data_IF_944255131615
#
_entry.id   IF_944255131615
#
_cell.length_a   1.000
_cell.length_b   1.000
_cell.length_c   1.000
_cell.angle_alpha   90.00
_cell.angle_beta   90.00
_cell.angle_gamma   90.00
#
_symmetry.space_group_name_H-M   'P 1'
#
loop_
_entity.id
_entity.type
_entity.pdbx_description
1 polymer ?
#
# COMPACT_ATOMS: atom_id res chain seq x y z
N UNK A 1 -3.77 14.73 6.17
CA UNK A 1 -2.91 14.51 5.26
C UNK A 1 -2.53 15.77 4.28
N UNK A 2 -2.34 17.08 4.44
CA UNK A 2 -2.02 17.93 3.95
C UNK A 2 -0.91 18.04 2.82
N UNK A 3 0.04 17.45 2.99
CA UNK A 3 0.94 17.81 2.21
C UNK A 3 0.92 16.59 1.05
N UNK A 4 0.50 15.50 1.39
CA UNK A 4 0.39 14.05 0.51
C UNK A 4 -0.90 14.82 -0.84
N UNK A 5 -1.66 15.48 -0.41
CA UNK A 5 -2.51 16.62 -0.76
C UNK A 5 -2.22 16.89 -1.97
N UNK A 6 -1.45 17.86 -1.39
CA UNK A 6 -0.56 19.12 -2.16
C UNK A 6 0.34 18.02 -3.39
N UNK A 7 1.16 17.25 -3.07
CA UNK A 7 1.93 16.86 -3.96
C UNK A 7 1.44 15.94 -5.06
N UNK A 8 0.11 15.27 -4.74
CA UNK A 8 -0.84 14.54 -5.44
C UNK A 8 -1.54 15.64 -6.42
N UNK A 9 -2.24 16.71 -5.98
CA UNK A 9 -3.16 17.53 -6.69
C UNK A 9 -1.53 18.08 -8.14
N UNK A 10 -0.35 18.14 -7.83
CA UNK A 10 0.71 18.72 -8.56
C UNK A 10 0.69 17.58 -9.67
N UNK A 11 1.22 16.12 -9.04
CA UNK A 11 1.31 15.59 -10.54
C UNK A 11 0.80 15.18 -11.27
N UNK A 12 -0.97 14.86 -10.75
CA UNK A 12 -2.37 14.85 -11.22
C UNK A 12 -2.41 16.07 -12.69
N UNK A 13 -1.97 17.24 -12.05
CA UNK A 13 -1.92 18.26 -12.89
C UNK A 13 -0.98 18.63 -14.02
N UNK A 14 0.10 17.58 -13.79
CA UNK A 14 1.20 17.06 -14.90
C UNK A 14 1.23 16.01 -15.99
N UNK A 15 -0.26 16.03 -15.28
CA UNK A 15 -0.63 14.46 -16.22
C UNK A 15 0.07 13.15 -15.93
N UNK A 16 0.76 13.28 -14.49
CA UNK A 16 1.66 11.72 -14.02
C UNK A 16 0.24 11.03 -13.38
N UNK A 17 0.20 9.86 -13.74
CA UNK A 17 -0.61 8.46 -13.63
C UNK A 17 0.00 7.90 -11.82
N UNK A 18 -0.70 8.35 -10.73
CA UNK A 18 -0.19 7.93 -9.68
C UNK A 18 0.04 6.46 -9.58
N UNK A 19 0.69 5.81 -8.62
CA UNK A 19 0.46 4.67 -7.80
C UNK A 19 0.98 4.55 -6.74
N UNK A 20 0.42 3.78 -5.66
CA UNK A 20 0.31 3.85 -4.37
C UNK A 20 1.39 3.16 -3.62
N UNK A 21 1.93 3.64 -2.88
CA UNK A 21 2.89 2.57 -1.63
C UNK A 21 2.48 3.27 0.17
N UNK A 22 2.34 1.88 0.54
CA UNK A 22 1.75 2.13 1.75
C UNK A 22 3.13 1.69 2.93
N UNK A 23 4.20 2.51 2.95
CA UNK A 23 5.24 2.42 4.12
C UNK A 23 4.94 2.49 5.56
N UNK A 24 5.96 1.67 5.97
CA UNK A 24 5.96 1.68 6.91
C UNK A 24 4.92 0.48 8.00
N UNK A 25 4.44 -0.49 7.22
CA UNK A 25 3.80 -1.89 7.54
C UNK A 25 4.31 -2.65 8.31
N UNK A 26 5.40 -2.48 9.18
CA UNK A 26 6.24 -3.42 9.66
C UNK A 26 6.10 -2.65 11.25
N UNK A 27 5.74 -1.20 11.35
CA UNK A 27 4.96 -0.65 12.69
C UNK A 27 3.52 -0.86 13.14
N UNK A 28 3.14 -0.89 11.88
CA UNK A 28 1.25 -1.50 12.12
C UNK A 28 1.24 -2.95 12.60
N UNK A 29 2.36 -3.77 12.56
CA UNK A 29 2.12 -5.11 13.08
C UNK A 29 2.99 -5.33 14.11
N UNK A 30 4.31 -4.46 14.61
CA UNK A 30 5.09 -5.24 15.52
C UNK A 30 4.93 -4.19 16.71
N UNK A 31 4.37 -3.04 16.47
CA UNK A 31 3.98 -1.60 17.98
C UNK A 31 2.82 -1.81 17.72
N UNK A 32 2.11 -1.38 16.76
CA UNK A 32 0.56 -1.20 17.07
C UNK A 32 -0.16 -2.31 17.36
N UNK A 33 0.59 -3.60 16.76
CA UNK A 33 0.21 -5.26 16.98
C UNK A 33 -1.31 -5.41 16.43
N UNK A 34 -1.32 -4.97 15.38
CA UNK A 34 -2.79 -4.79 14.77
C UNK A 34 -3.07 -6.38 14.22
N UNK A 35 -4.34 -6.58 14.20
CA UNK A 35 -5.03 -7.47 14.08
C UNK A 35 -5.05 -7.56 12.36
N UNK A 36 -5.34 -8.87 11.51
CA UNK A 36 -5.03 -8.82 9.58
C UNK A 36 -6.19 -7.72 9.19
N UNK A 37 -7.61 -8.06 9.95
CA UNK A 37 -8.32 -7.86 9.81
C UNK A 37 -8.42 -5.75 10.18
N UNK A 38 -8.05 -5.55 11.40
CA UNK A 38 -7.35 -4.01 11.11
C UNK A 38 -6.78 -3.42 10.44
N UNK A 39 -5.98 -4.44 10.37
CA UNK A 39 -4.96 -4.00 9.16
C UNK A 39 -5.57 -3.75 7.58
N UNK A 40 -6.22 -4.48 6.97
CA UNK A 40 -6.90 -4.78 6.15
C UNK A 40 -8.04 -3.01 5.87
N UNK A 41 -8.94 -3.07 7.15
CA UNK A 41 -9.44 -1.85 7.42
C UNK A 41 -9.07 -0.42 7.17
N UNK A 42 -7.37 -0.82 7.63
CA UNK A 42 -6.85 0.68 7.75
C UNK A 42 -5.95 1.30 6.54
N UNK A 43 -5.60 -0.14 5.84
CA UNK A 43 -5.34 0.01 3.80
C UNK A 43 -6.29 0.43 3.47
N UNK A 44 -7.81 -0.21 3.40
CA UNK A 44 -9.17 0.02 2.56
C UNK A 44 -9.52 2.01 2.96
N UNK A 45 -9.11 2.35 3.88
CA UNK A 45 -9.33 3.58 4.45
C UNK A 45 -8.10 4.51 4.23
N UNK A 46 -6.83 4.00 3.38
CA UNK A 46 -6.22 4.94 3.23
C UNK A 46 -6.22 5.07 1.96
N UNK A 47 -6.69 3.94 0.44
CA UNK A 47 -6.86 4.01 -0.43
C UNK A 47 -7.70 4.56 -0.75
N UNK A 48 -9.40 4.44 -0.32
CA UNK A 48 -10.50 5.28 -0.53
C UNK A 48 -10.19 6.72 -0.36
N UNK A 49 -9.30 7.22 1.08
CA UNK A 49 -9.36 8.83 0.99
C UNK A 49 -8.26 8.91 -0.44
N UNK A 50 -7.15 8.46 -0.80
CA UNK A 50 -5.80 8.57 -1.92
C UNK A 50 -6.89 8.77 -3.32
N UNK A 51 -8.03 7.58 -3.57
CA UNK A 51 -9.09 7.69 -4.44
C UNK A 51 -9.97 8.51 -4.96
N UNK A 52 -10.40 9.35 -3.65
CA UNK A 52 -11.02 10.35 -3.56
C UNK A 52 -10.37 11.83 -3.94
N UNK A 53 -9.19 11.94 -3.91
CA UNK A 53 -8.21 12.79 -4.17
C UNK A 53 -7.79 12.58 -5.63
N UNK A 54 -7.92 11.39 -6.15
CA UNK A 54 -7.44 11.51 -7.25
C UNK A 54 -8.83 11.61 -8.33
N UNK A 55 -9.89 10.88 -8.19
CA UNK A 55 -11.34 11.38 -8.69
C UNK A 55 -11.62 12.91 -8.74
N UNK A 56 -11.16 13.32 -7.57
CA UNK A 56 -11.19 15.17 -7.84
C UNK A 56 -10.70 15.91 -8.62
N UNK A 57 -9.23 15.34 -9.17
CA UNK A 57 -8.98 16.48 -9.83
C UNK A 57 -7.60 15.41 -11.33
N UNK A 58 -8.72 13.91 -11.40
CA UNK A 58 -8.28 13.43 -12.32
C UNK A 58 -8.67 13.94 -14.01
N UNK A 59 -8.05 13.50 -15.03
CA UNK A 59 -8.93 14.46 -16.48
C UNK A 59 -10.19 13.55 -17.00
N UNK A 60 -10.52 14.08 -17.38
CA UNK A 60 -12.27 13.37 -18.34
C UNK A 60 -11.37 12.29 -18.96
N UNK A 61 -12.26 11.17 -18.83
CA UNK A 61 -12.01 10.46 -19.28
C UNK A 61 -11.22 8.99 -19.30
N UNK A 62 -10.81 9.44 -18.32
CA UNK A 62 -9.38 8.06 -17.57
C UNK A 62 -9.90 8.08 -16.23
N UNK A 63 -9.54 6.50 -15.98
CA UNK A 63 -9.82 6.12 -14.55
C UNK A 63 -8.48 6.06 -13.86
N UNK A 64 -7.79 6.83 -13.12
CA UNK A 64 -6.65 6.96 -12.36
C UNK A 64 -6.46 6.10 -10.74
N UNK A 65 -7.85 5.95 -10.65
CA UNK A 65 -7.77 4.95 -8.89
C UNK A 65 -6.90 4.11 -8.79
N UNK A 66 -6.49 4.32 -7.23
CA UNK A 66 -5.73 2.85 -7.41
C UNK A 66 -6.41 1.67 -6.49
N UNK A 67 -6.23 0.33 -6.87
CA UNK A 67 -6.49 -0.95 -6.50
C UNK A 67 -5.84 -1.66 -6.01
N UNK A 68 -5.88 -2.11 -5.05
CA UNK A 68 -4.88 -3.74 -4.44
C UNK A 68 -5.32 -4.90 -5.53
N UNK A 69 -6.37 -5.14 -6.04
CA UNK A 69 -6.81 -6.06 -7.01
C UNK A 69 -5.73 -6.01 -8.58
N UNK A 70 -5.70 -5.07 -8.60
CA UNK A 70 -5.16 -4.19 -10.20
C UNK A 70 -3.60 -4.20 -9.76
N UNK A 71 -2.75 -4.48 -8.56
CA UNK A 71 -1.51 -4.21 -8.26
C UNK A 71 -0.70 -2.63 -8.21
N UNK A 72 -2.05 -2.13 -8.44
CA UNK A 72 -1.08 -0.37 -8.70
C UNK A 72 -0.97 0.21 -6.82
N UNK A 73 -1.69 -0.89 -6.15
CA UNK A 73 -1.04 -0.56 -4.56
C UNK A 73 -0.47 -1.48 -4.23
N UNK A 74 1.07 -1.03 -3.62
CA UNK A 74 1.69 -2.56 -2.56
C UNK A 74 1.53 -1.67 -1.08
N UNK A 75 2.44 -2.41 0.01
CA UNK A 75 2.36 -2.57 1.07
C UNK A 75 3.33 -2.81 1.20
N UNK A 76 4.35 -2.40 2.51
CA UNK A 76 5.70 -2.68 2.68
C UNK A 76 6.02 -1.80 3.91
N UNK A 77 8.05 -2.09 4.11
CA UNK A 77 8.78 -1.25 4.70
C UNK A 77 9.93 -1.01 4.10
N UNK A 78 10.05 0.53 3.04
CA UNK A 78 11.28 0.41 3.13
C UNK A 78 12.68 0.16 3.90
N UNK A 79 12.42 0.29 5.44
CA UNK A 79 13.46 0.19 6.24
C UNK A 79 14.22 -1.46 6.26
N UNK A 80 13.09 -2.15 6.21
CA UNK A 80 13.34 -3.34 6.58
C UNK A 80 13.52 -4.37 5.07
N UNK A 81 13.61 -3.73 3.90
CA UNK A 81 13.54 -4.04 2.06
C UNK A 81 12.67 -4.85 1.68
N UNK A 82 11.35 -4.99 2.26
CA UNK A 82 10.31 -5.53 1.58
C UNK A 82 8.92 -4.79 1.08
N UNK A 83 8.03 -5.54 0.37
CA UNK A 83 7.00 -5.01 -0.23
C UNK A 83 6.13 -5.99 -1.03
N UNK A 84 4.76 -5.63 -0.54
CA UNK A 84 4.36 -7.10 -1.50
C UNK A 84 2.62 -6.05 -1.89
N UNK A 85 2.48 -7.09 -3.10
CA UNK A 85 1.40 -6.60 -3.34
C UNK A 85 -0.31 -7.51 -3.74
N UNK A 86 -0.75 -7.68 -4.03
CA UNK A 86 -2.05 -8.34 -4.29
C UNK A 86 -1.66 -10.02 -5.34
N UNK A 87 -1.37 -9.14 -6.37
CA UNK A 87 -0.81 -10.00 -7.60
C UNK A 87 0.45 -10.94 -7.26
N UNK A 88 1.28 -10.01 -6.58
CA UNK A 88 2.53 -10.78 -6.25
C UNK A 88 2.29 -12.00 -5.17
N UNK A 89 1.44 -11.62 -4.13
CA UNK A 89 0.84 -12.70 -3.15
C UNK A 89 0.52 -13.95 -3.64
N UNK A 90 -0.51 -13.59 -4.58
CA UNK A 90 -1.26 -14.58 -5.75
C UNK A 90 0.20 -15.79 -6.62
N UNK A 91 0.86 -15.17 -6.96
CA UNK A 91 2.13 -15.53 -7.64
C UNK A 91 2.71 -16.50 -6.94
N UNK A 92 3.19 -15.65 -5.11
CA UNK A 92 4.21 -16.50 -4.54
C UNK A 92 3.20 -17.44 -3.67
N UNK A 93 2.40 -17.03 -3.49
CA UNK A 93 1.21 -17.86 -2.52
C UNK A 93 1.78 -17.42 -0.84
N UNK A 94 2.23 -16.29 -0.74
CA UNK A 94 2.15 -15.48 0.75
C UNK A 94 1.03 -15.03 0.94
N UNK A 95 0.92 -15.09 2.29
CA UNK A 95 -0.39 -14.60 2.61
C UNK A 95 -0.01 -13.76 3.79
N UNK A 96 -0.95 -12.87 3.95
CA UNK A 96 -1.22 -11.50 5.06
C UNK A 96 -0.47 -12.04 6.62
N UNK A 97 -1.12 -13.19 6.77
CA UNK A 97 -0.38 -14.32 8.02
C UNK A 97 0.95 -14.75 8.15
N UNK A 98 1.04 -15.17 6.90
CA UNK A 98 2.87 -15.07 6.52
C UNK A 98 3.80 -14.16 7.05
N UNK A 99 3.41 -12.97 6.21
CA UNK A 99 4.25 -11.60 6.34
C UNK A 99 3.94 -11.14 7.82
N UNK A 100 2.66 -11.14 8.42
CA UNK A 100 2.58 -11.06 9.92
C UNK A 100 3.77 -11.77 11.18
N UNK A 101 3.83 -12.84 10.30
CA UNK A 101 4.39 -14.27 11.68
C UNK A 101 6.05 -14.00 11.19
N UNK A 102 6.24 -13.18 9.87
CA UNK A 102 7.94 -13.27 9.53
C UNK A 102 8.18 -11.82 10.26
N UNK A 103 7.15 -10.80 10.42
CA UNK A 103 7.32 -9.61 11.07
C UNK A 103 7.59 -9.49 12.56
N UNK A 104 6.79 -10.75 13.74
CA UNK A 104 6.64 -10.61 14.62
C UNK A 104 8.05 -11.27 14.83
N UNK A 105 8.79 -12.43 14.38
CA UNK A 105 9.52 -13.27 14.39
C UNK A 105 11.57 -12.62 13.67
N UNK A 106 11.21 -10.97 13.48
CA UNK A 106 12.30 -10.10 12.98
C UNK A 106 13.07 -11.29 11.38
N UNK A 107 12.05 -12.06 11.00
CA UNK A 107 12.42 -13.05 9.77
C UNK A 107 12.09 -12.14 8.01
N UNK A 108 12.13 -10.92 8.36
CA UNK A 108 11.17 -9.99 7.12
C UNK A 108 12.41 -9.88 6.17
N UNK A 109 13.67 -9.89 6.11
CA UNK A 109 14.72 -10.24 4.77
C UNK A 109 14.16 -11.62 4.18
N UNK A 110 13.83 -12.39 5.04
CA UNK A 110 13.03 -13.67 4.00
C UNK A 110 12.15 -13.39 3.03
N UNK A 111 11.11 -12.14 3.64
CA UNK A 111 10.32 -11.94 2.71
C UNK A 111 10.91 -11.12 1.46
N UNK A 112 11.97 -10.59 1.52
CA UNK A 112 13.07 -9.90 0.36
C UNK A 112 13.04 -10.71 -0.82
N UNK A 113 13.34 -12.15 -0.22
CA UNK A 113 14.31 -13.10 -1.23
C UNK A 113 13.00 -13.78 -1.74
N UNK A 114 11.82 -13.85 -1.82
CA UNK A 114 11.05 -14.80 -2.36
C UNK A 114 10.08 -13.80 -3.48
#
# INVERSE_FOLDING_TARGET
MPQTKTVLNQAINERVKPVLFINKTDRLITELKLTPEELQKRFIKIISNVNSMIKMRQPKGVDWTVDVAKGTVAFGSAKKKWAINVPYMKKTGISFKDIIDACNNEKQEELAKK
#
